data_IF_684953099682
#
_entry.id   IF_684953099682
#
_cell.length_a   1.000
_cell.length_b   1.000
_cell.length_c   1.000
_cell.angle_alpha   90.00
_cell.angle_beta   90.00
_cell.angle_gamma   90.00
#
_symmetry.space_group_name_H-M   'P 1'
#
loop_
_entity.id
_entity.type
_entity.pdbx_description
1 polymer ?
#
# COMPACT_ATOMS: atom_id res chain seq x y z
N UNK A 1 -9.70 -12.62 2.72
CA UNK A 1 -10.01 -12.49 1.16
C UNK A 1 -11.44 -12.12 1.37
N UNK A 2 -12.32 -11.15 0.65
CA UNK A 2 -13.08 -10.80 0.43
C UNK A 2 -13.24 -9.82 -0.45
N UNK A 3 -14.20 -10.66 -2.23
CA UNK A 3 -14.21 -9.19 -3.17
C UNK A 3 -15.94 -8.73 -2.65
N UNK A 4 -15.51 -7.38 -2.50
CA UNK A 4 -17.25 -6.62 -2.56
C UNK A 4 -17.66 -6.22 -3.99
N UNK A 5 -18.62 -6.37 -4.18
CA UNK A 5 -19.17 -5.40 -5.81
C UNK A 5 -18.24 -4.35 -6.29
N UNK A 6 -17.98 -3.38 -5.21
CA UNK A 6 -17.21 -1.75 -5.74
C UNK A 6 -15.56 -2.05 -5.54
N UNK A 7 -14.85 -3.68 -5.63
CA UNK A 7 -13.63 -4.02 -5.36
C UNK A 7 -13.74 -4.69 -6.45
N UNK A 8 -14.66 -5.07 -7.14
CA UNK A 8 -14.51 -5.80 -8.51
C UNK A 8 -13.02 -5.37 -9.45
N UNK A 9 -12.48 -4.09 -9.19
CA UNK A 9 -12.18 -3.92 -10.31
C UNK A 9 -10.06 -3.56 -9.33
N UNK A 10 -9.80 -4.06 -8.73
CA UNK A 10 -8.40 -3.74 -7.86
C UNK A 10 -7.84 -5.23 -8.29
N UNK A 11 -8.90 -6.28 -8.87
CA UNK A 11 -7.72 -7.72 -9.02
C UNK A 11 -7.21 -7.21 -10.66
N UNK A 12 -8.14 -6.23 -11.54
CA UNK A 12 -7.46 -6.16 -12.81
C UNK A 12 -6.16 -5.78 -13.09
N UNK A 13 -5.88 -4.67 -12.18
CA UNK A 13 -4.36 -3.78 -12.61
C UNK A 13 -3.44 -4.69 -12.08
N UNK A 14 -3.39 -5.62 -10.91
CA UNK A 14 -2.38 -6.18 -10.21
C UNK A 14 -2.36 -7.51 -10.97
N UNK A 15 -3.03 -7.92 -11.60
CA UNK A 15 -3.05 -9.37 -12.49
C UNK A 15 -2.56 -9.03 -13.87
N UNK A 16 -3.12 -7.64 -14.57
CA UNK A 16 -3.24 -8.15 -15.94
C UNK A 16 -1.42 -6.97 -16.19
N UNK A 17 -1.29 -6.12 -15.59
CA UNK A 17 0.18 -5.59 -15.32
C UNK A 17 1.18 -6.56 -15.94
N UNK A 18 0.30 -7.97 -15.17
CA UNK A 18 2.06 -9.67 -14.88
C UNK A 18 1.65 -9.64 -16.23
N UNK A 19 1.00 -9.44 -17.47
CA UNK A 19 0.81 -9.53 -19.07
C UNK A 19 0.66 -8.92 -20.05
N UNK A 20 1.04 -9.36 -20.97
CA UNK A 20 1.13 -8.47 -22.49
C UNK A 20 -0.39 -8.85 -22.44
N UNK A 21 -1.30 -8.03 -22.66
CA UNK A 21 -2.72 -7.98 -23.05
C UNK A 21 -2.66 -7.96 -24.42
N UNK A 22 -3.42 -8.88 -25.20
CA UNK A 22 -4.18 -8.56 -27.05
C UNK A 22 -5.07 -8.88 -26.81
N UNK A 23 -6.04 -7.28 -27.22
CA UNK A 23 -7.55 -8.01 -27.38
C UNK A 23 -7.94 -7.90 -29.01
N UNK A 24 -8.56 -8.90 -29.09
CA UNK A 24 -8.84 -9.25 -30.63
C UNK A 24 -10.37 -9.23 -30.56
N UNK A 25 -10.33 -7.96 -30.58
CA UNK A 25 -11.95 -7.35 -30.62
C UNK A 25 -12.72 -8.06 -31.73
N UNK A 26 -12.98 -8.58 -32.72
CA UNK A 26 -13.22 -9.42 -33.91
C UNK A 26 -13.77 -10.47 -33.61
N UNK A 27 -12.59 -11.58 -32.90
CA UNK A 27 -12.97 -12.63 -32.39
C UNK A 27 -13.81 -12.76 -30.90
N UNK A 28 -13.63 -11.45 -29.98
CA UNK A 28 -14.04 -11.33 -28.79
C UNK A 28 -13.25 -12.14 -27.87
N UNK A 29 -11.94 -12.12 -28.06
CA UNK A 29 -10.77 -13.00 -27.25
C UNK A 29 -9.64 -12.04 -26.49
N UNK A 30 -9.76 -12.42 -25.73
CA UNK A 30 -8.45 -11.64 -24.64
C UNK A 30 -7.44 -12.93 -24.45
N UNK A 31 -5.89 -12.09 -25.17
CA UNK A 31 -4.65 -13.00 -24.98
C UNK A 31 -3.43 -12.30 -24.38
N UNK A 32 -3.70 -13.49 -22.97
CA UNK A 32 -2.39 -12.87 -22.26
C UNK A 32 -1.77 -13.89 -22.32
N UNK A 33 -0.23 -13.02 -22.12
CA UNK A 33 1.34 -13.63 -22.31
C UNK A 33 2.09 -13.12 -21.31
N UNK A 34 2.57 -13.80 -21.04
CA UNK A 34 3.50 -13.76 -19.16
C UNK A 34 4.45 -12.56 -20.07
N UNK A 35 3.94 -11.39 -18.74
CA UNK A 35 5.07 -10.05 -19.31
C UNK A 35 6.10 -10.44 -18.20
N UNK A 36 6.92 -8.99 -18.36
CA UNK A 36 7.79 -9.32 -17.37
C UNK A 36 7.97 -9.00 -15.95
N UNK A 37 6.54 -8.48 -15.30
CA UNK A 37 6.09 -8.82 -13.98
C UNK A 37 5.70 -10.78 -13.55
N UNK A 38 5.41 -11.30 -14.50
CA UNK A 38 4.38 -12.36 -14.08
C UNK A 38 4.88 -13.03 -12.86
N UNK A 39 6.71 -13.35 -12.91
CA UNK A 39 6.54 -13.83 -11.16
C UNK A 39 6.30 -12.90 -10.32
N UNK A 40 6.53 -12.05 -10.22
CA UNK A 40 5.78 -10.98 -8.93
C UNK A 40 4.82 -11.28 -8.28
N UNK A 41 5.35 -11.78 -6.91
CA UNK A 41 3.89 -12.13 -5.99
C UNK A 41 3.87 -10.46 -5.33
N UNK A 42 2.52 -11.06 -5.03
CA UNK A 42 1.78 -9.45 -4.20
C UNK A 42 2.63 -9.19 -3.32
N UNK A 43 2.84 -7.63 -3.91
CA UNK A 43 3.70 -7.06 -2.92
C UNK A 43 2.33 -6.39 -1.55
N UNK A 44 2.84 -6.49 -0.55
CA UNK A 44 1.81 -6.02 0.63
C UNK A 44 2.93 -5.32 1.40
N UNK A 45 2.16 -3.97 1.80
CA UNK A 45 3.13 -2.81 2.73
C UNK A 45 4.35 -4.14 3.89
N UNK A 46 5.32 -3.74 3.52
CA UNK A 46 6.07 -4.49 4.85
C UNK A 46 5.92 -3.84 6.12
N UNK A 47 5.42 -2.35 6.23
CA UNK A 47 4.82 -2.31 7.53
C UNK A 47 3.35 -2.59 8.17
N UNK A 48 2.72 -3.47 7.41
CA UNK A 48 1.48 -3.34 7.18
C UNK A 48 -0.13 -2.93 7.27
N UNK A 49 0.50 -1.42 7.05
CA UNK A 49 -0.53 -0.41 6.81
C UNK A 49 -0.34 -0.20 5.06
N UNK A 50 -2.28 0.09 5.19
CA UNK A 50 -2.63 0.48 3.80
C UNK A 50 -3.02 2.09 4.26
N UNK A 51 -2.34 2.55 2.69
CA UNK A 51 -2.47 4.08 3.34
C UNK A 51 -3.64 4.50 2.01
N UNK A 52 -4.66 5.55 2.96
CA UNK A 52 -5.60 6.53 2.20
C UNK A 52 -4.80 7.71 1.30
N UNK A 53 -4.49 8.40 0.31
CA UNK A 53 -4.06 9.66 0.21
C UNK A 53 -5.69 10.50 -0.37
N UNK A 54 -5.96 11.93 0.19
CA UNK A 54 -7.08 12.19 -0.33
C UNK A 54 -6.38 13.70 -0.39
N UNK A 55 -7.05 14.85 -1.43
CA UNK A 55 -6.24 15.93 -1.77
C UNK A 55 -5.72 16.40 -0.62
N UNK A 56 -5.87 16.73 0.42
CA UNK A 56 -5.50 17.18 1.84
C UNK A 56 -4.93 16.21 2.71
N UNK A 57 -5.31 15.26 2.59
CA UNK A 57 -4.94 14.49 4.41
C UNK A 57 -4.48 13.09 3.61
N UNK A 58 -3.55 12.28 4.56
CA UNK A 58 -3.37 10.81 4.38
C UNK A 58 -3.19 10.06 5.59
N UNK A 59 -3.82 9.52 5.35
CA UNK A 59 -4.65 8.37 6.64
C UNK A 59 -4.04 6.76 6.67
N UNK A 60 -4.00 6.35 7.69
CA UNK A 60 -4.18 4.73 7.99
C UNK A 60 -5.46 4.42 7.62
N UNK A 61 -5.52 3.55 6.25
CA UNK A 61 -6.91 3.18 6.07
C UNK A 61 -7.34 1.74 6.78
N UNK A 62 -6.43 0.97 6.56
CA UNK A 62 -6.13 -0.45 7.44
C UNK A 62 -5.11 -0.97 7.70
N UNK A 63 -4.88 -1.32 9.09
CA UNK A 63 -3.85 -2.19 9.77
C UNK A 63 -4.17 -3.70 9.94
N UNK A 64 -3.01 -4.15 9.85
CA UNK A 64 -2.97 -5.64 9.35
C UNK A 64 -2.58 -5.86 10.73
N UNK A 65 -3.39 -7.03 11.18
CA UNK A 65 -2.99 -7.64 12.68
C UNK A 65 -1.81 -8.01 12.90
N UNK A 66 -0.77 -7.83 13.66
CA UNK A 66 0.62 -8.48 13.85
C UNK A 66 1.67 -7.85 12.96
N UNK A 67 1.07 -6.89 12.30
CA UNK A 67 2.15 -6.28 11.43
C UNK A 67 2.76 -5.24 12.17
N UNK A 68 4.50 -4.84 12.10
CA UNK A 68 4.87 -3.83 12.56
C UNK A 68 3.79 -2.35 12.49
N UNK A 69 2.91 -2.16 11.86
CA UNK A 69 2.16 -0.96 12.20
C UNK A 69 1.26 -1.23 13.67
N UNK A 70 0.65 -2.65 13.30
CA UNK A 70 0.33 -3.04 14.93
C UNK A 70 0.65 -2.92 16.06
N UNK A 71 2.11 -3.30 15.72
CA UNK A 71 2.98 -3.55 16.89
C UNK A 71 3.36 -2.34 17.67
N UNK A 72 3.82 -1.30 16.61
CA UNK A 72 3.77 0.32 16.93
C UNK A 72 3.03 1.32 17.57
N UNK A 73 1.31 0.52 17.19
CA UNK A 73 0.19 0.83 17.72
C UNK A 73 -0.42 2.29 17.28
N UNK A 74 -0.11 1.75 15.45
CA UNK A 74 -0.98 2.28 14.93
C UNK A 74 -2.07 1.76 14.31
N UNK A 75 -3.45 2.98 14.42
CA UNK A 75 -4.77 2.51 13.73
C UNK A 75 -5.28 3.11 13.05
N UNK A 76 -6.72 2.68 12.81
CA UNK A 76 -7.64 3.05 11.63
C UNK A 76 -7.73 4.38 11.82
N UNK A 77 -7.56 5.11 10.49
CA UNK A 77 -8.06 6.08 10.63
C UNK A 77 -7.33 7.54 11.28
N UNK A 78 -6.26 6.77 11.48
CA UNK A 78 -4.60 7.66 11.78
C UNK A 78 -4.09 8.76 11.09
N UNK A 79 -4.31 10.10 11.18
CA UNK A 79 -3.73 11.15 10.23
C UNK A 79 -2.53 10.61 10.02
N UNK A 80 -1.77 10.49 9.26
CA UNK A 80 -0.06 10.62 9.09
C UNK A 80 0.31 12.07 8.37
N UNK A 81 0.59 13.09 9.65
CA UNK A 81 0.89 14.43 8.87
C UNK A 81 2.18 14.32 8.37
N UNK A 82 3.13 13.34 9.02
CA UNK A 82 4.38 13.33 8.53
C UNK A 82 5.10 12.32 8.51
N UNK A 83 6.08 11.90 7.67
CA UNK A 83 6.74 10.89 7.61
C UNK A 83 8.34 10.96 7.33
N UNK A 84 8.94 10.43 8.07
CA UNK A 84 10.60 10.89 8.41
C UNK A 84 10.84 12.46 8.86
N UNK A 85 9.94 12.84 9.02
CA UNK A 85 9.77 14.60 9.44
C UNK A 85 9.54 15.17 8.37
N UNK A 86 9.16 14.98 7.17
CA UNK A 86 8.86 15.45 5.71
C UNK A 86 7.60 15.39 6.34
N UNK A 87 6.40 16.27 5.47
CA UNK A 87 5.17 16.42 5.71
C UNK A 87 4.77 15.01 4.50
N UNK A 88 3.45 14.56 4.61
CA UNK A 88 3.83 12.53 3.99
C UNK A 88 2.51 13.78 2.68
N UNK A 89 1.27 14.58 2.31
CA UNK A 89 1.77 15.07 1.76
C UNK A 89 2.43 15.80 0.41
N UNK A 90 3.92 15.82 0.80
CA UNK A 90 4.67 15.66 -0.17
C UNK A 90 5.24 14.43 -0.91
N UNK A 91 4.68 13.29 -0.28
CA UNK A 91 5.08 12.25 -0.68
C UNK A 91 3.37 11.77 -2.09
N UNK A 92 4.60 10.91 -2.78
CA UNK A 92 3.31 10.42 -4.17
C UNK A 92 2.92 9.23 -3.78
N UNK A 93 1.59 8.42 -4.03
CA UNK A 93 1.60 7.13 -3.80
C UNK A 93 2.62 6.48 -4.21
N UNK A 94 3.45 6.00 -5.48
CA UNK A 94 4.55 5.79 -5.82
C UNK A 94 5.75 5.73 -4.86
N UNK A 95 5.71 7.07 -4.46
CA UNK A 95 7.08 7.12 -3.47
C UNK A 95 6.63 6.32 -1.98
N UNK A 96 5.22 6.53 -1.49
CA UNK A 96 5.32 5.23 -0.60
C UNK A 96 5.56 4.19 -0.91
N UNK A 97 4.40 3.74 -1.97
CA UNK A 97 5.08 2.35 -1.86
C UNK A 97 6.28 1.80 -2.28
N UNK A 98 7.16 2.52 -3.00
CA UNK A 98 8.67 2.14 -3.12
C UNK A 98 9.20 2.37 -1.24
N UNK A 99 8.91 3.14 -0.79
CA UNK A 99 8.86 3.38 0.80
C UNK A 99 8.57 1.87 1.65
N UNK A 100 7.24 1.30 1.64
CA UNK A 100 6.29 0.91 2.28
C UNK A 100 6.50 -0.44 2.16
N UNK A 101 5.94 -0.93 0.55
CA UNK A 101 5.99 -2.17 0.10
C UNK A 101 7.14 -2.54 -0.33
N UNK A 102 7.76 -2.07 -1.02
CA UNK A 102 9.70 -2.33 -1.49
C UNK A 102 11.04 -2.20 -1.32
N UNK A 103 10.81 -1.47 0.32
CA UNK A 103 11.43 -0.81 1.23
C UNK A 103 12.36 -1.79 1.96
N UNK A 104 13.93 -1.88 2.01
CA UNK A 104 14.03 -3.40 2.55
C UNK A 104 14.17 -3.23 4.33
N UNK A 105 13.89 -5.01 4.34
CA UNK A 105 13.68 -5.35 5.82
C UNK A 105 14.52 -4.76 6.80
N UNK A 106 14.10 -4.51 7.84
CA UNK A 106 15.13 -3.55 9.30
C UNK A 106 15.17 -2.31 8.87
N UNK A 107 14.52 -1.71 7.81
CA UNK A 107 14.50 -0.33 7.92
C UNK A 107 13.40 0.20 8.86
N UNK A 108 13.57 1.27 9.10
CA UNK A 108 12.46 1.58 9.93
C UNK A 108 12.51 3.10 9.77
N UNK A 109 11.14 3.68 9.87
CA UNK A 109 10.67 5.12 9.24
C UNK A 109 9.89 4.90 10.17
N UNK A 110 9.91 6.91 11.16
CA UNK A 110 9.57 7.59 11.59
C UNK A 110 8.05 8.12 11.28
N UNK A 111 6.80 7.93 11.89
CA UNK A 111 5.57 8.76 10.87
C UNK A 111 4.97 8.98 12.26
N UNK A 112 4.71 10.66 12.01
CA UNK A 112 4.14 11.67 12.74
C UNK A 112 2.85 11.64 12.54
N UNK A 113 1.91 11.33 13.85
CA UNK A 113 0.43 10.76 13.46
C UNK A 113 -0.52 12.08 14.41
N UNK A 114 -1.61 12.35 13.76
CA UNK A 114 -3.05 12.89 14.84
C UNK A 114 -4.10 11.67 15.07
N UNK A 115 -4.17 11.38 16.20
CA UNK A 115 -5.18 10.37 16.50
C UNK A 115 -5.99 11.18 17.53
N UNK A 116 -7.30 11.35 17.79
CA UNK A 116 -8.13 11.96 18.31
C UNK A 116 -7.94 13.57 19.16
N UNK A 117 -7.13 13.98 17.61
CA UNK A 117 -6.53 15.46 17.79
C UNK A 117 -4.95 15.52 18.67
N UNK A 118 -4.68 14.51 18.80
CA UNK A 118 -3.62 14.32 19.69
C UNK A 118 -2.37 14.11 18.94
N UNK A 119 -1.35 14.78 18.85
CA UNK A 119 0.04 14.06 18.17
C UNK A 119 0.88 13.56 18.50
N UNK A 120 1.30 12.29 17.89
CA UNK A 120 2.35 11.22 18.54
C UNK A 120 3.31 11.14 17.57
N UNK A 121 4.74 10.49 17.78
CA UNK A 121 5.09 9.57 16.83
C UNK A 121 4.60 7.83 16.82
N UNK A 122 5.03 7.23 15.75
CA UNK A 122 5.27 6.27 15.79
C UNK A 122 6.26 6.16 15.11
N UNK A 123 7.10 4.78 15.63
CA UNK A 123 8.58 3.93 14.42
C UNK A 123 8.20 2.45 13.89
N UNK A 124 7.86 2.44 12.57
CA UNK A 124 7.72 1.00 11.78
C UNK A 124 8.87 0.76 11.27
N UNK A 125 9.19 -0.39 11.92
CA UNK A 125 10.02 -1.37 11.44
C UNK A 125 9.84 -2.11 10.09
N UNK A 126 10.48 -2.30 9.25
CA UNK A 126 9.68 -3.15 8.04
C UNK A 126 10.06 -4.71 7.91
N UNK A 127 9.05 -5.42 7.89
CA UNK A 127 8.76 -6.81 8.28
C UNK A 127 8.45 -7.27 6.78
N UNK A 128 8.79 -8.61 6.11
CA UNK A 128 7.60 -9.67 5.48
C UNK A 128 6.52 -9.72 6.24
N UNK A 129 5.18 -9.19 6.16
CA UNK A 129 4.14 -9.38 6.81
C UNK A 129 3.30 -10.88 5.75
N UNK A 130 3.50 -11.57 5.57
CA UNK A 130 2.69 -13.00 4.73
C UNK A 130 3.93 -13.88 4.19
#
# INVERSE_FOLDING_TARGET
MVGSKDLAGNIGNRVLERFRCTFDYGRRTLYLEPGKRFAERDRYSRAGVMFLREPHRVSAWEILHGSPADDAGLKADDEIVAIDGKPALDYTAEQMDRMFVDGEIGTSHTLTIVHDGKTSKVTLTLQDVI
#
